data_IF_388036893792
#
_entry.id   IF_388036893792
#
_cell.length_a   1.000
_cell.length_b   1.000
_cell.length_c   1.000
_cell.angle_alpha   90.00
_cell.angle_beta   90.00
_cell.angle_gamma   90.00
#
_symmetry.space_group_name_H-M   'P 1'
#
loop_
_entity.id
_entity.type
_entity.pdbx_description
1 polymer ?
#
# COMPACT_ATOMS: atom_id res chain seq x y z
N UNK A 1 -12.92 -33.24 1.87
CA UNK A 1 -12.09 -32.78 0.80
C UNK A 1 -11.50 -31.37 1.68
N UNK A 2 -11.61 -31.72 2.82
CA UNK A 2 -11.15 -30.53 3.72
C UNK A 2 -9.73 -30.19 3.30
N UNK A 3 -9.08 -30.82 3.32
CA UNK A 3 -7.76 -30.21 2.84
C UNK A 3 -7.53 -29.53 1.70
N UNK A 4 -8.55 -29.16 0.77
CA UNK A 4 -8.20 -28.02 -0.51
C UNK A 4 -8.41 -26.85 0.24
N UNK A 5 -9.40 -27.27 1.25
CA UNK A 5 -9.99 -25.91 1.95
C UNK A 5 -8.82 -25.19 2.78
N UNK A 6 -8.13 -26.13 3.12
CA UNK A 6 -6.55 -25.57 4.21
C UNK A 6 -5.75 -24.58 3.15
N UNK A 7 -5.83 -24.95 2.31
CA UNK A 7 -4.92 -24.47 0.97
C UNK A 7 -5.43 -23.55 0.44
N UNK A 8 -6.77 -23.13 0.41
CA UNK A 8 -7.38 -22.05 -0.29
C UNK A 8 -7.09 -20.97 1.22
N UNK A 9 -7.06 -21.47 2.24
CA UNK A 9 -6.87 -20.03 3.21
C UNK A 9 -5.79 -19.41 3.18
N UNK A 10 -4.86 -19.33 2.54
CA UNK A 10 -3.85 -18.47 2.45
C UNK A 10 -4.25 -17.00 2.90
N UNK A 11 -3.48 -16.96 4.39
CA UNK A 11 -3.89 -15.43 5.20
C UNK A 11 -3.85 -14.40 4.17
N UNK A 12 -4.94 -13.55 3.86
CA UNK A 12 -4.93 -12.38 2.92
C UNK A 12 -4.72 -11.18 4.14
N UNK A 13 -3.54 -10.48 3.99
CA UNK A 13 -3.34 -9.43 4.63
C UNK A 13 -3.77 -8.03 4.48
N UNK A 14 -3.85 -7.13 5.76
CA UNK A 14 -3.89 -5.73 4.41
C UNK A 14 -3.07 -4.53 5.74
N UNK A 15 -2.65 -3.60 4.81
CA UNK A 15 -2.14 -2.78 5.05
C UNK A 15 -2.84 -0.98 4.72
N UNK A 16 -3.08 -0.43 5.59
CA UNK A 16 -3.56 0.68 5.36
C UNK A 16 -2.28 2.33 5.90
N UNK A 17 -2.57 2.90 5.28
CA UNK A 17 -1.83 3.81 5.52
C UNK A 17 -2.91 4.88 6.42
N UNK A 18 -2.45 6.04 6.82
CA UNK A 18 -3.11 6.73 7.58
C UNK A 18 -3.54 7.77 6.21
N UNK A 19 -4.56 8.86 6.61
CA UNK A 19 -4.88 9.61 5.35
C UNK A 19 -3.89 10.36 5.17
N UNK A 20 -3.64 11.08 4.39
CA UNK A 20 -2.32 11.49 4.00
C UNK A 20 -2.74 12.85 2.69
N UNK A 21 -1.89 13.96 2.62
CA UNK A 21 -2.02 15.28 2.03
C UNK A 21 -2.50 14.78 0.43
N UNK A 22 -1.54 14.12 0.10
CA UNK A 22 -1.17 13.42 -1.59
C UNK A 22 -1.95 11.86 -1.37
N UNK A 23 -2.07 11.23 -2.42
CA UNK A 23 -1.77 9.99 -3.05
C UNK A 23 -0.29 9.70 -2.96
N UNK A 24 0.20 10.34 -4.24
CA UNK A 24 1.72 10.46 -4.22
C UNK A 24 2.45 9.92 -2.13
N UNK A 25 1.78 10.55 -1.58
CA UNK A 25 2.68 10.34 0.26
C UNK A 25 1.87 9.45 0.50
N UNK A 26 0.82 8.55 0.35
CA UNK A 26 0.37 7.12 1.00
C UNK A 26 1.12 6.33 -0.23
N UNK A 27 1.43 6.23 -1.11
CA UNK A 27 2.13 5.46 -1.76
C UNK A 27 3.67 5.15 -1.55
N UNK A 28 4.24 6.44 -0.98
CA UNK A 28 5.85 6.68 -0.58
C UNK A 28 5.59 6.03 0.83
N UNK A 29 4.51 6.41 1.69
CA UNK A 29 4.39 5.46 2.70
C UNK A 29 4.80 3.95 2.74
N UNK A 30 3.74 3.82 1.70
CA UNK A 30 3.41 2.09 1.11
C UNK A 30 5.19 1.77 0.56
N UNK A 31 5.92 2.15 0.22
CA UNK A 31 7.15 1.98 -0.05
C UNK A 31 8.13 1.86 1.00
N UNK A 32 8.12 2.81 1.95
CA UNK A 32 8.92 2.78 3.33
C UNK A 32 8.54 1.36 4.00
N UNK A 33 7.14 0.91 4.10
CA UNK A 33 6.77 -0.07 4.55
C UNK A 33 7.40 -1.53 3.93
N UNK A 34 6.99 -1.11 2.75
CA UNK A 34 7.09 -2.11 2.60
C UNK A 34 8.55 -2.79 2.44
N UNK A 35 9.99 -1.96 1.85
CA UNK A 35 10.95 -2.20 2.01
C UNK A 35 11.45 -2.72 3.12
N UNK A 36 10.90 -1.95 4.34
CA UNK A 36 11.55 -2.24 5.60
C UNK A 36 11.16 -3.69 6.76
N UNK A 37 9.58 -4.16 5.81
CA UNK A 37 8.68 -5.16 5.70
C UNK A 37 9.47 -6.36 5.23
N UNK A 38 9.86 -6.53 3.84
CA UNK A 38 10.10 -7.44 3.39
C UNK A 38 11.41 -7.67 2.47
N UNK A 39 12.04 -6.13 2.68
CA UNK A 39 12.99 -6.36 1.55
C UNK A 39 14.75 -6.16 2.61
N UNK A 40 14.62 -5.71 3.98
CA UNK A 40 15.85 -5.38 4.60
C UNK A 40 16.26 -6.92 5.15
N UNK A 41 15.49 -7.69 5.50
CA UNK A 41 15.73 -9.15 6.14
C UNK A 41 15.77 -10.53 5.81
N UNK A 42 15.27 -10.19 4.43
CA UNK A 42 15.26 -11.53 3.38
C UNK A 42 16.06 -12.05 2.59
N UNK A 43 16.18 -12.99 2.26
CA UNK A 43 17.32 -13.88 0.93
C UNK A 43 17.26 -13.41 -0.06
N UNK A 44 18.41 -13.31 -0.88
CA UNK A 44 18.07 -12.56 -1.81
C UNK A 44 17.32 -13.02 -2.94
N UNK A 45 16.69 -14.35 -3.12
CA UNK A 45 15.64 -14.78 -4.33
C UNK A 45 14.13 -13.73 -3.97
N UNK A 46 14.10 -14.22 -2.57
CA UNK A 46 12.80 -13.44 -1.86
C UNK A 46 12.82 -12.13 -2.10
N UNK A 47 13.60 -11.53 -1.32
CA UNK A 47 14.01 -10.25 -2.00
C UNK A 47 13.22 -9.60 -3.63
N UNK A 48 14.30 -10.42 -4.39
CA UNK A 48 14.06 -9.97 -5.48
C UNK A 48 12.69 -10.63 -6.11
N UNK A 49 11.70 -11.31 -5.68
CA UNK A 49 10.14 -11.67 -6.07
C UNK A 49 9.70 -10.43 -5.74
N UNK A 50 9.80 -10.18 -4.36
CA UNK A 50 9.15 -9.12 -3.64
C UNK A 50 8.88 -7.96 -4.12
N UNK A 51 10.21 -7.57 -4.82
CA UNK A 51 10.44 -6.17 -4.97
C UNK A 51 9.87 -6.00 -6.09
N UNK A 52 9.78 -7.17 -7.37
CA UNK A 52 9.61 -7.07 -8.83
C UNK A 52 7.32 -7.17 -8.40
N UNK A 53 7.10 -7.65 -7.37
CA UNK A 53 5.77 -7.64 -7.09
C UNK A 53 5.46 -6.27 -6.64
N UNK A 54 6.31 -5.81 -5.54
CA UNK A 54 6.09 -4.57 -5.52
C UNK A 54 6.24 -3.44 -6.90
N UNK A 55 7.10 -3.38 -7.23
CA UNK A 55 7.06 -2.32 -8.38
C UNK A 55 5.91 -2.55 -9.50
N UNK A 56 4.84 -3.95 -9.47
CA UNK A 56 4.39 -3.67 -10.53
C UNK A 56 3.21 -2.88 -9.83
N UNK A 57 3.15 -3.04 -8.21
CA UNK A 57 1.76 -2.77 -7.58
C UNK A 57 1.92 -1.27 -7.85
N UNK A 58 3.38 -1.05 -7.72
CA UNK A 58 3.70 0.87 -7.68
C UNK A 58 3.00 1.70 -8.49
N UNK A 59 3.70 1.20 -9.64
CA UNK A 59 3.69 1.53 -11.15
C UNK A 59 2.08 1.57 -11.62
N UNK A 60 1.23 0.62 -10.92
CA UNK A 60 0.00 0.76 -11.35
C UNK A 60 -0.84 1.51 -10.12
N UNK A 61 -0.36 2.14 -9.31
CA UNK A 61 -0.94 2.82 -8.20
C UNK A 61 -1.00 4.58 -8.76
N UNK A 62 0.61 4.47 -9.26
CA UNK A 62 0.81 5.84 -9.99
C UNK A 62 0.23 5.96 -11.22
N UNK A 63 -0.42 5.15 -12.02
CA UNK A 63 -0.58 5.24 -13.84
C UNK A 63 -2.18 5.47 -13.09
N UNK A 64 -2.92 5.23 -12.17
CA UNK A 64 -4.20 5.28 -11.65
C UNK A 64 -4.34 6.49 -11.26
N UNK A 65 -3.70 6.90 -10.06
CA UNK A 65 -3.36 8.23 -9.53
C UNK A 65 -3.66 9.25 -10.78
N UNK A 66 -2.71 9.11 -12.00
CA UNK A 66 -2.31 10.13 -12.18
C UNK A 66 -3.13 10.38 -13.34
N UNK A 67 -3.79 9.72 -13.85
CA UNK A 67 -4.51 8.91 -14.86
C UNK A 67 -6.35 10.12 -14.48
N UNK A 68 -6.46 9.60 -13.11
CA UNK A 68 -7.74 10.18 -12.99
C UNK A 68 -7.60 11.64 -11.82
N UNK A 69 -6.17 12.23 -12.10
CA UNK A 69 -6.24 13.71 -12.02
C UNK A 69 -5.84 13.97 -10.09
N UNK A 70 -6.10 12.39 -9.52
CA UNK A 70 -5.80 12.53 -8.02
C UNK A 70 -4.77 12.51 -7.03
N UNK A 71 -3.44 12.82 -8.07
CA UNK A 71 -2.79 11.93 -7.44
C UNK A 71 -1.46 12.87 -6.17
N UNK A 72 -2.45 14.54 -6.21
CA UNK A 72 -2.52 15.50 -5.13
C UNK A 72 -3.21 15.53 -4.24
N UNK A 73 -4.57 14.82 -4.32
CA UNK A 73 -5.66 15.01 -3.56
C UNK A 73 -5.26 13.80 -1.98
N UNK A 74 -5.85 14.39 -1.08
CA UNK A 74 -5.70 13.69 -0.09
C UNK A 74 -6.04 12.33 -0.31
N UNK A 75 -5.64 11.30 0.59
CA UNK A 75 -5.97 9.89 0.35
C UNK A 75 -5.62 9.41 1.53
N UNK A 76 -6.35 7.95 1.42
CA UNK A 76 -5.86 6.63 1.83
C UNK A 76 -5.59 5.37 1.25
N UNK A 77 -4.19 4.96 1.28
CA UNK A 77 -3.93 3.51 0.47
C UNK A 77 -4.34 2.44 0.92
N UNK A 78 -5.12 1.51 0.99
CA UNK A 78 -5.21 0.25 1.37
C UNK A 78 -4.43 -0.76 0.37
N UNK A 79 -3.79 -1.56 1.17
CA UNK A 79 -3.41 -2.47 -0.28
C UNK A 79 -3.59 -4.22 0.78
N UNK A 80 -4.45 -5.12 0.09
CA UNK A 80 -4.38 -6.80 0.44
C UNK A 80 -3.76 -7.47 -0.16
N UNK A 81 -2.42 -8.00 0.61
CA UNK A 81 -1.91 -8.87 0.21
C UNK A 81 -1.27 -9.80 1.12
N UNK A 82 -0.93 -11.10 0.34
CA UNK A 82 -0.45 -12.18 1.25
C UNK A 82 1.09 -12.38 0.53
N UNK A 83 1.51 -13.07 1.63
CA UNK A 83 3.23 -13.68 1.58
C UNK A 83 3.34 -14.94 2.47
N UNK A 84 2.78 -15.60 1.52
CA UNK A 84 3.33 -17.08 1.74
C UNK A 84 4.84 -17.00 0.99
N UNK A 85 5.57 -17.97 1.52
CA UNK A 85 6.90 -18.39 1.65
C UNK A 85 7.89 -17.01 1.90
N UNK A 86 7.44 -15.99 2.41
CA UNK A 86 7.94 -14.50 2.16
C UNK A 86 7.93 -13.66 1.35
N UNK A 87 7.05 -13.59 0.71
CA UNK A 87 7.13 -13.53 -0.83
C UNK A 87 6.20 -12.50 -0.93
N UNK A 88 6.15 -11.09 -0.87
CA UNK A 88 5.44 -10.04 -0.92
C UNK A 88 4.15 -10.41 -2.41
N UNK A 89 3.16 -10.70 -2.04
CA UNK A 89 2.22 -10.86 -2.99
C UNK A 89 1.15 -10.06 -3.06
N UNK A 90 0.83 -8.69 -3.51
CA UNK A 90 -0.36 -8.13 -3.80
C UNK A 90 -1.89 -8.82 -5.09
N UNK A 91 -2.67 -8.39 -3.74
CA UNK A 91 -3.47 -8.96 -4.39
C UNK A 91 -4.58 -7.88 -5.09
N UNK A 92 -4.57 -6.89 -4.01
CA UNK A 92 -5.30 -5.71 -4.92
C UNK A 92 -5.16 -4.81 -4.31
N UNK A 93 -5.61 -3.55 -4.16
CA UNK A 93 -5.40 -2.42 -3.73
C UNK A 93 -6.60 -1.24 -3.81
N UNK A 94 -6.64 -0.11 -2.67
CA UNK A 94 -7.81 0.75 -3.04
C UNK A 94 -7.19 2.22 -2.40
N UNK A 95 -7.62 2.99 -3.35
CA UNK A 95 -6.94 4.30 -2.91
C UNK A 95 -8.34 5.13 -2.44
N UNK A 96 -8.62 5.75 -1.29
CA UNK A 96 -9.78 6.63 -0.86
C UNK A 96 -9.54 7.95 -0.72
N UNK A 97 -10.03 8.50 -1.42
CA UNK A 97 -9.89 9.89 -1.99
C UNK A 97 -10.66 10.71 -1.64
N UNK A 98 -9.91 12.23 -0.51
CA UNK A 98 -10.89 12.47 0.42
C UNK A 98 -10.60 14.34 -0.49
N UNK A 99 -11.36 15.14 -0.16
CA UNK A 99 -11.20 16.19 0.07
C UNK A 99 -11.08 17.14 1.04
N UNK A 100 -9.98 18.07 1.30
CA UNK A 100 -9.78 19.11 2.44
C UNK A 100 -10.15 19.95 2.25
N UNK A 101 -11.20 20.27 3.35
CA UNK A 101 -11.43 21.64 3.86
C UNK A 101 -11.04 22.40 4.94
N UNK A 102 -10.64 23.24 4.40
CA UNK A 102 -10.51 24.42 6.02
C UNK A 102 -11.98 24.85 6.78
N UNK A 103 -11.95 24.38 7.79
CA UNK A 103 -13.31 24.69 8.47
C UNK A 103 -12.87 26.03 9.40
N UNK A 104 -11.82 26.02 10.05
CA UNK A 104 -11.65 27.03 11.48
C UNK A 104 -9.95 27.20 11.17
N UNK A 105 -9.54 28.30 11.75
CA UNK A 105 -8.60 28.48 12.64
C UNK A 105 -8.72 28.82 14.08
N UNK A 106 -7.45 28.37 14.58
CA UNK A 106 -7.56 28.28 16.29
C UNK A 106 -6.52 29.32 15.99
N UNK A 107 -6.07 30.38 16.63
CA UNK A 107 -5.39 31.48 17.09
C UNK A 107 -4.83 31.51 18.84
N UNK A 108 -3.35 31.17 18.73
CA UNK A 108 -3.19 31.50 19.79
C UNK A 108 -1.90 31.92 20.48
N UNK A 109 -2.45 32.93 21.66
CA UNK A 109 -1.13 33.97 21.47
C UNK A 109 0.22 33.33 22.82
N UNK A 110 1.21 33.50 22.71
CA UNK A 110 2.27 32.67 23.83
C UNK A 110 3.23 33.91 24.30
#
# INVERSE_FOLDING_TARGET
MSSKMVIIMSEVKVWRSRITPSARGAIFRAKRWFYATYYAKKDDSVREKSRQNWMQLARKLVEETNSRGVSDKASRLIIYYSDENGVFKPIRAEIEVYELKHIDTIKISV
#
